data_IF_711100659149
#
_entry.id   IF_711100659149
#
_cell.length_a   1.000
_cell.length_b   1.000
_cell.length_c   1.000
_cell.angle_alpha   90.00
_cell.angle_beta   90.00
_cell.angle_gamma   90.00
#
_symmetry.space_group_name_H-M   'P 1'
#
loop_
_entity.id
_entity.type
_entity.pdbx_description
1 polymer ?
#
# COMPACT_ATOMS: atom_id res chain seq x y z
N UNK A 1 -21.29 -24.94 18.42
CA UNK A 1 -20.46 -25.30 17.71
C UNK A 1 -20.01 -24.07 17.01
N UNK A 2 -18.74 -23.14 17.47
CA UNK A 2 -18.56 -21.85 16.86
C UNK A 2 -18.60 -21.38 15.33
N UNK A 3 -18.82 -20.51 14.94
CA UNK A 3 -18.28 -20.42 13.27
C UNK A 3 -16.91 -20.38 12.59
N UNK A 4 -16.12 -20.86 11.95
CA UNK A 4 -15.15 -20.86 11.75
C UNK A 4 -14.40 -19.54 11.38
N UNK A 5 -13.15 -18.88 12.02
CA UNK A 5 -12.91 -17.72 11.43
C UNK A 5 -11.37 -17.77 10.15
N UNK A 6 -11.90 -17.17 9.19
CA UNK A 6 -10.88 -17.39 8.31
C UNK A 6 -9.70 -15.66 8.37
N UNK A 7 -8.45 -15.81 7.42
CA UNK A 7 -7.74 -15.23 7.29
C UNK A 7 -7.44 -15.40 5.91
N UNK A 8 -7.83 -13.57 4.99
CA UNK A 8 -7.71 -13.66 3.81
C UNK A 8 -6.09 -13.22 3.24
N UNK A 9 -5.52 -14.07 3.27
CA UNK A 9 -4.13 -13.73 2.41
C UNK A 9 -3.88 -13.46 1.01
N UNK A 10 -3.06 -12.20 1.14
CA UNK A 10 -3.27 -11.70 -0.40
C UNK A 10 -2.11 -12.95 -1.50
N UNK A 11 -1.74 -13.98 -1.90
CA UNK A 11 -1.24 -14.84 -2.82
C UNK A 11 -1.10 -14.02 -4.14
N UNK A 12 -0.20 -14.38 -4.58
CA UNK A 12 0.03 -14.14 -5.94
C UNK A 12 1.14 -14.95 -6.38
N UNK A 13 1.59 -16.23 -6.08
CA UNK A 13 1.97 -17.43 -6.34
C UNK A 13 0.71 -18.24 -7.02
N UNK A 14 0.46 -17.91 -7.93
CA UNK A 14 -0.05 -18.96 -9.31
C UNK A 14 1.08 -20.03 -9.31
N UNK A 15 0.39 -21.22 -8.77
CA UNK A 15 1.31 -22.24 -9.00
C UNK A 15 2.08 -22.42 -9.87
N UNK A 16 3.48 -22.32 -10.30
CA UNK A 16 3.95 -22.31 -11.62
C UNK A 16 4.49 -21.23 -11.99
N UNK A 17 4.10 -19.64 -11.44
CA UNK A 17 5.47 -18.90 -12.15
C UNK A 17 6.31 -18.15 -10.92
N UNK A 18 7.59 -18.25 -11.20
CA UNK A 18 8.38 -17.35 -10.61
C UNK A 18 8.64 -16.20 -10.25
N UNK A 19 7.88 -15.77 -9.72
CA UNK A 19 7.83 -14.22 -9.02
C UNK A 19 8.61 -14.27 -8.16
N UNK A 20 10.11 -13.35 -8.58
CA UNK A 20 11.17 -13.42 -7.67
C UNK A 20 11.18 -12.46 -6.30
N UNK A 21 9.96 -11.60 -6.34
CA UNK A 21 9.31 -10.24 -5.99
C UNK A 21 8.26 -10.01 -5.75
N UNK A 22 7.77 -9.43 -4.12
CA UNK A 22 6.59 -9.64 -3.81
C UNK A 22 6.46 -8.24 -3.23
N UNK A 23 5.19 -7.32 -3.53
CA UNK A 23 4.86 -5.90 -2.56
C UNK A 23 4.36 -6.81 -1.21
N UNK A 24 5.03 -6.75 -0.22
CA UNK A 24 5.16 -6.71 0.96
C UNK A 24 4.01 -6.02 1.59
N UNK A 25 3.56 -4.80 1.43
CA UNK A 25 2.61 -3.77 1.47
C UNK A 25 1.26 -4.68 1.14
N UNK A 26 1.18 -5.67 0.38
CA UNK A 26 0.00 -6.17 0.62
C UNK A 26 -0.60 -6.82 1.90
N UNK A 27 0.32 -7.86 2.30
CA UNK A 27 -0.04 -8.19 3.57
C UNK A 27 -0.30 -7.37 4.62
N UNK A 28 0.09 -6.33 4.69
CA UNK A 28 -0.18 -5.41 5.55
C UNK A 28 -1.54 -5.00 5.71
N UNK A 29 -2.48 -5.55 4.40
CA UNK A 29 -3.94 -5.38 4.66
C UNK A 29 -4.57 -6.80 5.83
N UNK A 30 -3.56 -7.86 5.39
CA UNK A 30 -4.02 -9.10 6.27
C UNK A 30 -3.47 -8.94 7.88
N UNK A 31 -2.67 -8.37 7.72
CA UNK A 31 -2.68 -7.90 9.72
C UNK A 31 -3.56 -6.66 9.85
N UNK A 32 -4.44 -5.97 9.04
CA UNK A 32 -5.51 -5.52 9.82
C UNK A 32 -6.66 -6.06 10.12
N UNK A 33 -6.88 -6.74 8.79
CA UNK A 33 -7.87 -8.17 9.29
C UNK A 33 -7.73 -9.08 10.27
N UNK A 34 -6.10 -9.69 10.63
CA UNK A 34 -5.94 -10.27 12.07
C UNK A 34 -6.27 -9.82 13.14
N UNK A 35 -6.43 -8.39 13.36
CA UNK A 35 -6.95 -7.89 14.74
C UNK A 35 -7.97 -8.19 15.38
N UNK A 36 -8.84 -8.27 14.43
CA UNK A 36 -10.24 -9.53 14.43
C UNK A 36 -10.23 -10.56 14.64
N UNK A 37 -9.45 -11.79 14.25
CA UNK A 37 -9.30 -12.82 13.85
C UNK A 37 -8.16 -13.33 14.53
N UNK A 38 -9.06 -13.85 15.86
CA UNK A 38 -8.12 -14.30 16.70
C UNK A 38 -8.84 -15.17 17.51
N UNK A 39 -8.59 -16.56 17.40
CA UNK A 39 -7.83 -17.44 16.63
C UNK A 39 -7.89 -17.52 14.94
N UNK A 40 -7.33 -17.56 14.26
CA UNK A 40 -7.30 -18.19 13.00
C UNK A 40 -7.27 -19.48 12.80
N UNK A 41 -8.54 -20.15 12.28
CA UNK A 41 -8.80 -20.87 12.09
C UNK A 41 -8.19 -21.88 10.16
N UNK A 42 -8.22 -20.82 9.79
CA UNK A 42 -7.71 -21.28 8.62
C UNK A 42 -7.37 -19.82 7.37
N UNK A 43 -6.37 -20.30 6.76
CA UNK A 43 -6.28 -18.75 5.65
C UNK A 43 -6.60 -19.51 4.36
N UNK A 44 -7.42 -18.64 3.66
CA UNK A 44 -8.05 -18.58 2.15
C UNK A 44 -7.33 -17.84 1.32
N UNK A 45 -6.60 -17.77 0.41
CA UNK A 45 -6.70 -17.30 -0.56
C UNK A 45 -6.92 -16.48 -1.33
N UNK A 46 -6.75 -15.27 -1.73
CA UNK A 46 -8.00 -14.06 -2.39
C UNK A 46 -7.97 -14.22 -3.61
N UNK A 47 -6.81 -14.88 -4.30
CA UNK A 47 -7.04 -15.40 -6.17
C UNK A 47 -7.83 -16.73 -6.06
N UNK A 48 -7.79 -17.52 -4.69
CA UNK A 48 -8.04 -18.97 -5.00
C UNK A 48 -9.37 -18.57 -4.09
N UNK A 49 -10.39 -18.04 -3.97
CA UNK A 49 -11.01 -17.53 -3.03
C UNK A 49 -12.41 -18.36 -3.38
N UNK A 50 -12.81 -18.54 -5.08
CA UNK A 50 -13.41 -19.17 -5.87
C UNK A 50 -13.94 -20.83 -5.52
N UNK A 51 -12.14 -21.34 -4.88
CA UNK A 51 -11.74 -23.12 -5.42
C UNK A 51 -11.92 -23.29 -3.52
N UNK A 52 -12.37 -22.60 -2.24
CA UNK A 52 -12.22 -22.75 -1.28
C UNK A 52 -13.73 -23.91 -0.84
N UNK A 53 -13.23 -25.21 -0.48
CA UNK A 53 -14.15 -26.21 -0.01
C UNK A 53 -13.76 -27.20 1.27
N UNK A 54 -13.98 -26.13 2.71
CA UNK A 54 -13.92 -26.86 4.20
C UNK A 54 -13.98 -28.88 3.51
N UNK A 55 -13.60 -29.41 4.36
CA UNK A 55 -13.57 -31.16 4.42
C UNK A 55 -14.75 -30.89 5.36
N UNK A 56 -15.28 -30.46 6.36
CA UNK A 56 -15.92 -30.36 7.21
C UNK A 56 -17.47 -29.66 6.38
N UNK A 57 -17.51 -29.03 5.70
CA UNK A 57 -18.37 -28.41 4.73
C UNK A 57 -19.48 -27.41 5.98
N UNK A 58 -18.47 -26.57 6.83
CA UNK A 58 -18.85 -25.50 7.58
C UNK A 58 -18.58 -24.10 6.81
N UNK A 59 -19.20 -23.00 7.25
CA UNK A 59 -18.83 -21.77 6.56
C UNK A 59 -17.95 -21.27 7.73
N UNK A 60 -17.09 -20.43 6.83
CA UNK A 60 -15.94 -19.43 7.12
C UNK A 60 -16.33 -18.01 7.87
N UNK A 61 -16.40 -17.21 8.21
CA UNK A 61 -16.32 -15.88 8.03
C UNK A 61 -15.30 -15.52 7.53
N UNK A 62 -14.82 -14.31 6.72
CA UNK A 62 -14.07 -13.64 6.04
C UNK A 62 -14.04 -12.21 5.90
N UNK A 63 -13.15 -11.65 6.30
CA UNK A 63 -13.04 -9.54 5.83
C UNK A 63 -12.18 -10.12 4.67
N UNK A 64 -13.28 -9.57 3.96
CA UNK A 64 -12.44 -9.80 2.12
C UNK A 64 -12.31 -8.09 1.95
N UNK A 65 -11.25 -7.79 2.94
CA UNK A 65 -9.74 -6.28 2.25
C UNK A 65 -9.16 -6.42 1.57
N UNK A 66 -8.87 -5.70 -0.04
CA UNK A 66 -7.70 -5.97 -0.60
C UNK A 66 -8.24 -5.33 -2.05
N UNK A 67 -7.39 -5.83 -2.64
CA UNK A 67 -7.14 -5.34 -4.32
C UNK A 67 -7.76 -6.84 -5.14
N UNK A 68 -8.50 -6.85 -5.90
CA UNK A 68 -9.61 -7.51 -6.38
C UNK A 68 -8.89 -7.90 -7.96
N UNK A 69 -8.22 -8.52 -8.37
CA UNK A 69 -7.99 -8.15 -9.91
C UNK A 69 -7.10 -9.46 -11.04
N UNK A 70 -6.12 -9.68 -9.90
CA UNK A 70 -5.32 -10.60 -11.11
C UNK A 70 -5.77 -11.56 -11.46
N UNK A 71 -6.96 -12.90 -10.71
CA UNK A 71 -7.84 -13.70 -11.28
C UNK A 71 -8.98 -13.37 -10.75
N UNK A 72 -9.85 -11.96 -12.25
CA UNK A 72 -10.95 -11.63 -11.98
C UNK A 72 -12.17 -12.87 -12.41
N UNK A 73 -11.37 -14.04 -13.28
CA UNK A 73 -11.97 -15.34 -13.58
C UNK A 73 -12.98 -15.67 -12.43
N UNK A 74 -11.78 -15.91 -11.27
CA UNK A 74 -12.23 -16.82 -10.49
C UNK A 74 -13.19 -15.82 -8.89
N UNK A 75 -13.85 -14.75 -9.60
CA UNK A 75 -14.86 -14.64 -8.66
C UNK A 75 -16.39 -14.87 -9.46
N UNK A 76 -17.49 -14.84 -8.50
CA UNK A 76 -17.24 -14.91 -7.06
C UNK A 76 -16.57 -15.98 -5.96
N UNK A 77 -16.62 -15.39 -4.56
CA UNK A 77 -15.32 -16.24 -4.04
C UNK A 77 -16.88 -17.46 -3.67
N UNK A 78 -16.49 -18.97 -3.10
CA UNK A 78 -17.28 -19.97 -2.67
C UNK A 78 -18.01 -19.75 -1.99
N UNK A 79 -19.34 -20.28 -1.70
CA UNK A 79 -20.96 -20.35 -1.00
C UNK A 79 -20.20 -20.88 0.16
N UNK A 80 -18.89 -21.01 0.79
CA UNK A 80 -18.79 -21.77 2.09
C UNK A 80 -17.60 -20.52 2.67
N UNK A 81 -18.14 -19.35 2.33
CA UNK A 81 -17.42 -18.36 2.45
C UNK A 81 -18.32 -17.32 3.05
N UNK A 82 -18.37 -16.77 4.23
CA UNK A 82 -19.48 -15.77 4.98
C UNK A 82 -18.61 -14.70 4.57
N UNK A 83 -18.32 -13.96 3.96
CA UNK A 83 -17.94 -12.41 3.65
C UNK A 83 -18.46 -11.32 3.93
N UNK A 84 -17.50 -10.00 5.06
CA UNK A 84 -17.48 -8.83 4.93
C UNK A 84 -17.00 -8.22 4.28
N UNK A 85 -17.59 -7.71 3.11
CA UNK A 85 -17.01 -7.05 1.90
C UNK A 85 -16.79 -5.33 2.55
N UNK A 86 -15.51 -5.38 2.53
CA UNK A 86 -14.83 -4.24 3.58
C UNK A 86 -13.54 -3.76 2.57
N UNK A 87 -13.16 -2.33 2.54
CA UNK A 87 -12.16 -1.70 2.10
C UNK A 87 -11.88 -2.40 0.65
N UNK A 88 -12.77 -2.77 -0.19
CA UNK A 88 -12.23 -3.70 -1.42
C UNK A 88 -11.43 -2.63 -2.37
N UNK A 89 -10.56 -2.91 -3.32
CA UNK A 89 -10.59 -2.07 -4.85
C UNK A 89 -10.35 -3.00 -5.62
N UNK A 90 -11.49 -2.48 -6.46
CA UNK A 90 -11.91 -3.35 -8.11
C UNK A 90 -10.72 -2.24 -9.08
N UNK A 91 -9.76 -2.87 -9.48
CA UNK A 91 -8.72 -2.52 -10.19
C UNK A 91 -9.63 -2.15 -12.09
N UNK A 92 -9.45 -1.27 -12.72
CA UNK A 92 -10.39 -0.75 -14.03
C UNK A 92 -10.28 -1.82 -15.03
N UNK A 93 -8.50 -2.53 -14.91
CA UNK A 93 -8.29 -3.64 -15.91
C UNK A 93 -8.67 -4.45 -16.06
N UNK A 94 -9.82 -4.92 -14.62
CA UNK A 94 -10.36 -6.02 -14.19
C UNK A 94 -12.02 -5.82 -14.06
N UNK A 95 -12.01 -4.32 -14.18
CA UNK A 95 -13.86 -4.40 -13.73
C UNK A 95 -14.48 -5.29 -14.26
N UNK A 96 -14.87 -5.48 -16.06
CA UNK A 96 -15.72 -5.96 -16.53
C UNK A 96 -15.74 -7.78 -16.51
N UNK A 97 -14.76 -8.39 -15.93
CA UNK A 97 -14.77 -9.42 -15.59
C UNK A 97 -15.49 -9.96 -14.27
N UNK A 98 -14.71 -9.04 -13.39
CA UNK A 98 -15.20 -8.97 -11.91
C UNK A 98 -16.86 -8.70 -11.60
N UNK A 99 -17.11 -7.97 -12.59
CA UNK A 99 -18.73 -6.95 -12.62
C UNK A 99 -19.25 -7.96 -13.63
N UNK A 100 -19.58 -8.97 -14.08
CA UNK A 100 -19.74 -10.04 -14.82
C UNK A 100 -21.57 -10.16 -13.91
N UNK A 101 -22.33 -10.91 -14.50
CA UNK A 101 -23.89 -10.71 -13.93
C UNK A 101 -23.86 -11.81 -12.54
N UNK A 102 -22.85 -12.32 -12.38
CA UNK A 102 -22.62 -13.37 -11.13
C UNK A 102 -22.10 -12.53 -9.61
N UNK A 103 -20.83 -11.81 -10.52
CA UNK A 103 -20.50 -11.41 -9.97
C UNK A 103 -21.30 -9.99 -8.88
N UNK A 104 -22.23 -9.12 -9.88
CA UNK A 104 -22.97 -8.30 -9.24
C UNK A 104 -23.83 -8.79 -8.49
N UNK A 105 -24.20 -9.78 -8.84
CA UNK A 105 -25.43 -10.24 -7.95
C UNK A 105 -25.09 -11.06 -6.54
N UNK A 106 -23.91 -11.76 -6.43
CA UNK A 106 -23.01 -11.58 -5.19
C UNK A 106 -22.71 -10.52 -4.36
N UNK A 107 -22.34 -9.64 -4.94
CA UNK A 107 -22.15 -8.43 -4.25
C UNK A 107 -23.05 -7.39 -3.94
N UNK A 108 -24.03 -7.58 -4.00
CA UNK A 108 -25.58 -6.96 -3.75
C UNK A 108 -26.14 -8.01 -2.88
N UNK A 109 -25.85 -9.25 -2.74
CA UNK A 109 -26.35 -9.96 -1.83
C UNK A 109 -25.80 -9.99 -0.39
N UNK A 110 -24.20 -9.83 -0.80
CA UNK A 110 -23.38 -9.44 0.90
C UNK A 110 -23.03 -8.49 0.72
N UNK A 111 -23.67 -7.12 -0.12
CA UNK A 111 -23.33 -5.80 0.69
C UNK A 111 -24.10 -5.14 1.50
N UNK A 112 -24.54 -3.74 2.46
CA UNK A 112 -23.25 -3.23 0.72
C UNK A 112 -21.92 -3.22 1.20
N UNK A 113 -21.35 -2.89 0.03
CA UNK A 113 -19.81 -3.13 -0.31
C UNK A 113 -19.31 -1.63 0.11
N UNK A 114 -18.18 -1.78 1.03
CA UNK A 114 -17.32 -0.74 2.14
C UNK A 114 -16.01 -0.52 0.84
N UNK A 115 -16.12 0.07 0.37
CA UNK A 115 -14.80 0.67 -0.84
C UNK A 115 -13.35 1.68 -0.29
N UNK A 116 -12.51 1.11 -0.46
CA UNK A 116 -11.35 1.79 -0.49
C UNK A 116 -11.28 2.82 -0.57
N UNK A 117 -11.47 3.15 -2.01
CA UNK A 117 -11.33 4.20 -2.27
C UNK A 117 -12.50 4.61 -3.36
N UNK A 118 -13.03 6.07 -3.50
CA UNK A 118 -14.14 6.37 -4.00
C UNK A 118 -14.23 6.27 -5.84
N UNK A 119 -13.43 5.96 -6.45
CA UNK A 119 -13.46 5.38 -7.38
C UNK A 119 -13.97 3.60 -7.91
N UNK A 120 -13.99 2.98 -6.94
CA UNK A 120 -14.54 1.77 -6.40
C UNK A 120 -15.75 1.64 -6.31
N UNK A 121 -16.27 2.49 -5.27
CA UNK A 121 -17.75 3.26 -4.92
C UNK A 121 -18.60 3.66 -5.95
N UNK A 122 -17.96 4.33 -6.87
CA UNK A 122 -18.96 5.36 -7.72
C UNK A 122 -18.90 3.99 -9.20
N UNK A 123 -17.97 3.05 -9.13
CA UNK A 123 -17.90 2.19 -10.05
C UNK A 123 -19.32 1.09 -9.92
N UNK A 124 -18.97 0.54 -8.82
CA UNK A 124 -19.84 -0.35 -7.99
C UNK A 124 -21.67 0.41 -8.11
N UNK A 125 -21.77 1.79 -7.81
CA UNK A 125 -22.87 2.38 -7.51
C UNK A 125 -23.59 2.20 -9.18
N UNK A 126 -22.67 2.72 -10.27
CA UNK A 126 -22.80 2.41 -11.29
C UNK A 126 -23.45 1.48 -11.92
N UNK A 127 -22.90 0.14 -11.48
CA UNK A 127 -23.56 -0.79 -11.58
C UNK A 127 -24.60 -1.88 -10.46
N UNK A 128 -24.94 -0.71 -10.07
CA UNK A 128 -26.72 -0.82 -8.64
C UNK A 128 -26.57 -1.39 -7.89
N UNK A 129 -24.55 -1.95 -7.44
CA UNK A 129 -24.09 -2.53 -6.02
C UNK A 129 -24.43 -1.35 -5.42
N UNK A 130 -25.41 -1.21 -3.41
CA UNK A 130 -24.84 -0.39 -2.80
C UNK A 130 -23.20 -0.57 -2.94
N UNK A 131 -23.08 0.44 -2.45
CA UNK A 131 -21.44 0.89 -1.56
C UNK A 131 -21.27 1.94 -1.20
N UNK A 132 -20.36 1.80 -0.24
CA UNK A 132 -20.17 3.19 0.52
C UNK A 132 -18.15 3.38 0.92
N UNK A 133 -17.58 4.58 0.62
CA UNK A 133 -16.41 4.86 1.52
C UNK A 133 -15.69 4.10 2.39
N UNK A 134 -15.70 3.43 2.66
CA UNK A 134 -15.09 2.83 4.24
C UNK A 134 -13.44 3.19 4.26
N UNK A 135 -12.61 3.33 3.23
CA UNK A 135 -11.36 3.97 3.36
C UNK A 135 -10.57 2.34 3.51
N UNK A 136 -9.56 2.42 3.59
CA UNK A 136 -8.62 1.37 4.39
C UNK A 136 -8.65 0.69 5.81
N UNK A 137 -9.14 -0.85 5.69
CA UNK A 137 -9.01 -1.45 7.36
C UNK A 137 -7.41 -0.84 8.17
N UNK A 138 -6.59 -0.86 7.06
CA UNK A 138 -4.95 -0.36 7.67
C UNK A 138 -5.26 0.75 8.68
N UNK A 139 -5.90 1.24 8.58
CA UNK A 139 -6.17 3.03 9.47
C UNK A 139 -6.25 2.18 11.26
N UNK A 140 -7.06 0.61 11.16
CA UNK A 140 -7.46 0.34 12.51
C UNK A 140 -6.41 -0.32 13.16
N UNK A 141 -5.08 -0.19 12.44
CA UNK A 141 -3.84 -1.10 13.06
C UNK A 141 -2.87 0.31 14.33
N UNK A 142 -3.51 0.99 14.67
CA UNK A 142 -3.45 2.09 15.88
C UNK A 142 -3.89 1.41 16.96
N UNK A 143 -5.14 0.17 17.02
CA UNK A 143 -5.56 -0.15 18.24
C UNK A 143 -4.36 -1.11 18.79
N UNK A 144 -3.67 -2.03 18.37
CA UNK A 144 -2.81 -2.73 18.65
C UNK A 144 -1.15 -2.37 18.51
N UNK A 145 -0.87 -1.53 18.00
CA UNK A 145 0.28 -0.96 17.33
C UNK A 145 0.85 0.12 17.83
N UNK A 146 -0.09 1.26 18.00
CA UNK A 146 0.21 2.43 18.51
C UNK A 146 1.06 2.51 19.92
N UNK A 147 2.70 3.30 19.99
CA UNK A 147 3.34 3.25 20.95
C UNK A 147 3.15 4.96 21.82
N UNK A 148 3.21 5.46 22.79
CA UNK A 148 3.73 6.80 23.05
C UNK A 148 4.79 7.56 22.10
N UNK A 149 4.32 8.77 22.01
CA UNK A 149 5.49 9.78 21.09
C UNK A 149 6.62 9.89 21.48
N UNK A 150 6.75 9.61 23.10
CA UNK A 150 7.65 9.77 23.98
C UNK A 150 8.77 8.66 23.47
N UNK A 151 8.12 7.34 23.11
CA UNK A 151 9.22 6.18 22.76
C UNK A 151 9.16 6.32 21.39
N UNK A 152 8.81 6.89 20.28
CA UNK A 152 9.21 6.66 18.77
C UNK A 152 10.89 7.40 18.73
N UNK A 153 11.20 7.01 17.81
CA UNK A 153 12.67 6.98 17.14
C UNK A 153 12.89 6.38 15.64
N UNK A 154 13.80 7.55 15.34
CA UNK A 154 14.25 7.30 13.96
C UNK A 154 13.29 7.82 13.02
N UNK A 155 13.75 7.76 11.80
CA UNK A 155 13.04 8.52 10.14
C UNK A 155 12.82 7.69 9.20
N UNK A 156 11.52 6.75 9.06
CA UNK A 156 11.69 5.99 7.51
C UNK A 156 11.18 6.73 6.72
N UNK A 157 11.96 6.33 5.48
CA UNK A 157 11.68 7.02 3.86
C UNK A 157 11.14 5.83 3.29
N UNK A 158 10.34 5.37 3.09
CA UNK A 158 9.71 4.29 2.46
C UNK A 158 8.88 4.49 0.94
N UNK A 159 9.60 3.77 0.16
CA UNK A 159 9.25 3.48 -1.54
C UNK A 159 8.75 5.05 -2.03
N UNK A 160 9.63 6.57 -2.04
CA UNK A 160 9.36 7.26 -1.85
C UNK A 160 9.47 7.44 -3.48
N UNK A 161 8.50 8.03 -3.99
CA UNK A 161 8.58 8.54 -5.40
C UNK A 161 9.52 9.64 -5.81
N UNK A 162 9.96 9.61 -7.08
CA UNK A 162 11.29 10.47 -7.99
C UNK A 162 11.43 10.08 -9.16
N UNK A 163 11.25 10.91 -10.08
CA UNK A 163 11.93 10.50 -11.56
C UNK A 163 13.48 9.94 -11.72
N UNK A 164 13.65 9.55 -12.57
CA UNK A 164 15.05 8.56 -12.87
C UNK A 164 14.59 8.66 -14.55
N UNK A 165 14.91 9.89 -14.99
CA UNK A 165 15.51 9.68 -16.49
C UNK A 165 16.26 8.86 -17.56
N UNK A 166 16.14 8.14 -18.49
CA UNK A 166 16.68 7.15 -18.65
C UNK A 166 18.03 7.63 -19.64
N UNK A 167 19.24 7.13 -19.38
CA UNK A 167 19.98 7.55 -19.53
C UNK A 167 20.79 6.69 -20.94
N UNK A 168 19.95 5.65 -20.90
CA UNK A 168 19.60 4.88 -22.60
C UNK A 168 18.08 4.53 -22.66
N UNK A 169 17.91 4.56 -23.73
CA UNK A 169 16.70 4.53 -24.35
C UNK A 169 16.49 3.38 -25.63
N UNK A 170 15.88 2.63 -25.02
CA UNK A 170 15.25 1.35 -26.64
C UNK A 170 14.46 1.76 -27.12
N UNK A 171 15.09 2.07 -29.00
CA UNK A 171 13.84 2.61 -29.68
C UNK A 171 14.52 1.89 -31.30
N UNK A 172 13.20 1.42 -31.20
CA UNK A 172 13.83 0.26 -33.21
C UNK A 172 14.80 -0.74 -32.73
N UNK A 173 14.74 -1.41 -31.67
CA UNK A 173 15.97 -2.17 -31.32
C UNK A 173 17.02 -1.48 -31.21
N UNK A 174 17.35 -0.40 -31.30
CA UNK A 174 18.82 0.17 -30.82
C UNK A 174 18.68 0.79 -29.66
N UNK A 175 19.81 0.44 -29.08
CA UNK A 175 20.14 1.61 -27.60
C UNK A 175 20.68 3.06 -28.26
N UNK A 176 19.71 4.08 -27.86
CA UNK A 176 19.89 5.43 -27.79
C UNK A 176 20.46 6.37 -26.67
N UNK A 177 21.83 6.52 -26.63
CA UNK A 177 22.31 7.08 -25.51
C UNK A 177 21.83 8.94 -25.48
N UNK A 178 21.45 9.42 -23.91
CA UNK A 178 21.25 10.41 -23.71
C UNK A 178 22.43 11.24 -23.34
N UNK A 179 23.46 11.81 -24.25
CA UNK A 179 24.80 12.48 -23.59
C UNK A 179 24.58 13.62 -23.16
N UNK A 180 23.71 14.57 -23.03
CA UNK A 180 23.91 15.76 -21.75
C UNK A 180 22.73 15.08 -20.76
N UNK A 181 22.15 14.38 -20.54
CA UNK A 181 21.46 13.64 -19.29
C UNK A 181 22.66 12.62 -18.88
N UNK A 182 23.72 12.28 -19.22
CA UNK A 182 25.04 11.68 -18.52
C UNK A 182 25.94 12.60 -18.45
N UNK A 183 26.03 13.96 -19.11
CA UNK A 183 26.84 15.27 -18.42
C UNK A 183 26.19 15.47 -17.29
N UNK A 184 25.00 16.08 -17.46
CA UNK A 184 23.85 16.18 -15.57
C UNK A 184 24.37 15.23 -14.61
N UNK A 185 24.07 14.17 -14.96
CA UNK A 185 24.24 12.89 -13.73
C UNK A 185 25.68 13.44 -13.01
N UNK A 186 26.89 13.32 -14.01
CA UNK A 186 28.34 13.27 -13.41
C UNK A 186 28.41 14.70 -12.86
N UNK A 187 27.94 15.87 -13.62
CA UNK A 187 28.15 17.04 -12.39
C UNK A 187 27.16 17.07 -11.26
N UNK A 188 25.99 16.81 -11.58
CA UNK A 188 25.24 16.54 -9.93
C UNK A 188 26.06 15.35 -9.50
N UNK A 189 26.40 14.63 -9.77
CA UNK A 189 27.24 13.26 -8.70
C UNK A 189 28.57 14.09 -8.43
N UNK A 190 29.29 14.83 -8.32
CA UNK A 190 30.63 15.52 -8.03
C UNK A 190 30.07 16.56 -7.49
N UNK A 191 28.62 17.39 -7.92
CA UNK A 191 28.32 18.41 -6.90
C UNK A 191 27.75 18.02 -5.08
N UNK A 192 26.95 16.55 -5.36
CA UNK A 192 26.35 15.72 -4.26
C UNK A 192 26.76 14.81 -4.11
N UNK A 193 28.68 14.54 -3.82
CA UNK A 193 29.47 13.23 -4.13
C UNK A 193 29.33 12.93 -2.74
N UNK A 194 29.54 13.41 -1.18
CA UNK A 194 28.85 12.74 -0.69
C UNK A 194 27.92 12.31 0.11
N UNK A 195 26.99 13.16 0.14
CA UNK A 195 25.66 12.49 0.77
C UNK A 195 25.48 11.41 -0.34
N UNK A 196 25.51 11.64 -1.78
CA UNK A 196 25.50 10.38 -2.79
C UNK A 196 25.92 9.11 -2.77
N UNK A 197 27.14 9.25 -2.44
CA UNK A 197 28.11 8.00 -1.74
C UNK A 197 27.79 6.97 -0.83
N UNK A 198 27.22 7.77 -0.18
CA UNK A 198 26.68 7.36 1.90
C UNK A 198 25.28 6.93 1.13
N UNK A 199 24.36 7.12 0.50
CA UNK A 199 23.10 7.27 0.10
C UNK A 199 23.17 5.61 -1.22
N UNK A 200 23.88 5.41 -1.82
CA UNK A 200 24.27 4.47 -3.32
C UNK A 200 24.67 3.29 -2.31
N UNK A 201 25.20 3.45 -1.37
CA UNK A 201 25.97 2.00 -0.31
C UNK A 201 24.44 1.17 0.06
N UNK A 202 23.72 2.03 -0.08
CA UNK A 202 22.35 1.28 1.03
C UNK A 202 21.65 0.56 -0.01
N UNK A 203 21.28 -0.77 0.24
CA UNK A 203 20.97 -2.03 -0.20
C UNK A 203 18.94 -1.46 -0.87
N UNK A 204 18.71 -0.66 -0.55
CA UNK A 204 17.53 0.15 -0.87
C UNK A 204 18.15 0.79 -2.62
N UNK A 205 18.84 1.57 -2.65
CA UNK A 205 19.33 2.05 -3.93
C UNK A 205 19.52 1.03 -4.66
N UNK A 206 20.31 -0.18 -4.49
CA UNK A 206 20.10 -1.32 -5.51
C UNK A 206 19.06 -1.88 -6.17
N UNK A 207 17.85 -1.77 -5.18
CA UNK A 207 16.80 -2.88 -4.82
C UNK A 207 15.51 -2.07 -5.54
N UNK A 208 15.39 -1.03 -5.12
CA UNK A 208 14.10 -0.35 -5.39
C UNK A 208 14.21 0.68 -6.63
N UNK A 209 13.00 0.24 -7.68
CA UNK A 209 12.57 1.10 -9.05
C UNK A 209 10.96 1.85 -8.25
N UNK A 210 10.87 3.16 -8.26
CA UNK A 210 9.80 4.08 -8.63
C UNK A 210 8.73 3.89 -9.38
N UNK A 211 8.79 2.88 -10.22
CA UNK A 211 8.24 2.34 -11.46
C UNK A 211 7.49 1.10 -10.73
N UNK A 212 7.71 0.78 -9.72
CA UNK A 212 7.08 -0.02 -8.30
C UNK A 212 6.90 -1.47 -8.64
N UNK A 213 8.34 -2.01 -9.15
CA UNK A 213 8.75 -3.37 -9.20
C UNK A 213 10.41 -3.22 -8.57
N UNK A 214 10.97 -3.84 -8.40
CA UNK A 214 12.29 -4.27 -7.95
C UNK A 214 13.28 -3.63 -9.15
N UNK A 215 14.05 -2.79 -8.97
CA UNK A 215 15.03 -2.39 -9.93
C UNK A 215 16.27 -4.02 -11.10
N UNK A 216 15.87 -4.04 -12.23
CA UNK A 216 16.29 -5.26 -13.22
C UNK A 216 17.95 -4.88 -13.17
N UNK A 217 18.16 -3.64 -13.59
CA UNK A 217 19.05 -2.95 -14.03
C UNK A 217 20.35 -3.23 -12.90
N UNK A 218 21.37 -4.00 -13.48
CA UNK A 218 22.50 -4.37 -11.84
C UNK A 218 23.79 -3.54 -12.10
N UNK A 219 23.84 -2.54 -13.42
CA UNK A 219 25.03 -1.63 -13.39
C UNK A 219 25.47 -0.67 -12.45
N UNK A 220 26.63 -0.96 -11.93
CA UNK A 220 27.44 -0.68 -10.96
C UNK A 220 26.99 0.89 -11.14
N UNK A 221 26.94 1.81 -11.66
CA UNK A 221 26.37 3.23 -12.07
C UNK A 221 25.24 3.17 -11.34
N UNK A 222 24.02 2.30 -11.50
CA UNK A 222 22.86 2.34 -11.31
C UNK A 222 22.32 3.08 -9.88
N UNK A 223 22.49 2.30 -8.73
CA UNK A 223 22.47 3.03 -7.08
C UNK A 223 23.11 4.50 -7.24
N UNK A 224 24.16 4.59 -7.88
CA UNK A 224 24.77 6.02 -7.46
C UNK A 224 23.73 7.00 -8.42
N UNK A 225 22.90 6.68 -9.25
CA UNK A 225 22.46 7.61 -10.14
C UNK A 225 20.92 7.39 -9.52
N UNK A 226 20.55 6.81 -9.42
CA UNK A 226 19.17 6.67 -8.37
C UNK A 226 19.60 7.57 -7.31
N UNK A 227 20.71 7.35 -6.65
CA UNK A 227 20.55 8.28 -5.15
C UNK A 227 21.07 9.93 -5.85
N UNK A 228 21.83 9.98 -7.17
CA UNK A 228 21.92 11.45 -7.50
C UNK A 228 20.33 11.79 -7.77
N UNK A 229 19.41 11.42 -8.26
CA UNK A 229 17.74 11.74 -8.54
C UNK A 229 17.12 11.60 -7.64
N UNK A 230 17.28 10.70 -6.52
CA UNK A 230 16.36 11.12 -5.34
C UNK A 230 17.08 12.27 -4.42
N UNK A 231 18.53 12.47 -3.95
CA UNK A 231 18.47 13.71 -3.30
C UNK A 231 18.98 14.87 -3.92
N UNK A 232 18.72 15.08 -4.68
CA UNK A 232 18.86 16.15 -6.09
C UNK A 232 17.47 16.90 -5.85
N UNK A 233 16.37 16.02 -5.73
CA UNK A 233 15.25 16.19 -5.84
C UNK A 233 15.02 16.36 -3.98
N UNK A 234 15.17 15.73 -3.06
CA UNK A 234 14.37 15.45 -1.81
C UNK A 234 14.75 16.53 -0.80
N UNK A 235 16.18 16.82 -1.40
CA UNK A 235 17.25 18.03 -0.56
C UNK A 235 15.87 19.32 -0.37
N UNK A 236 15.17 19.73 -1.50
CA UNK A 236 14.91 20.77 -1.62
C UNK A 236 13.68 20.95 -0.06
N UNK A 237 13.28 19.86 -0.14
CA UNK A 237 12.05 19.72 0.95
C UNK A 237 12.93 19.21 2.06
N UNK A 238 13.65 18.58 2.34
CA UNK A 238 14.15 17.96 3.27
C UNK A 238 15.43 17.74 3.92
N UNK A 239 16.16 18.19 5.12
CA UNK A 239 17.44 18.18 5.31
C UNK A 239 18.31 17.58 4.95
N UNK A 240 19.63 17.47 4.85
CA UNK A 240 20.46 16.76 4.65
C UNK A 240 20.23 15.59 5.47
N UNK A 241 20.11 16.12 6.69
CA UNK A 241 20.83 14.89 8.07
C UNK A 241 19.80 14.33 8.18
N UNK A 242 18.34 14.79 8.07
CA UNK A 242 17.54 13.69 7.99
C UNK A 242 17.60 13.04 6.88
N UNK A 243 17.53 12.96 6.00
CA UNK A 243 18.00 12.27 4.63
C UNK A 243 19.08 10.81 4.97
N UNK A 244 20.29 11.77 5.15
CA UNK A 244 21.61 10.28 5.89
C UNK A 244 21.18 9.73 7.09
N UNK A 245 20.38 10.62 7.99
CA UNK A 245 20.09 9.04 9.16
C UNK A 245 18.64 8.43 9.16
N UNK A 246 17.82 8.49 8.38
CA UNK A 246 16.40 8.24 8.02
C UNK A 246 17.28 6.40 7.66
N UNK A 247 16.06 5.32 7.83
CA UNK A 247 16.24 4.03 7.37
C UNK A 247 15.26 4.33 6.15
N UNK A 248 15.75 3.26 5.11
CA UNK A 248 15.48 3.57 4.02
C UNK A 248 14.91 2.17 3.58
N UNK A 249 13.15 2.09 3.13
CA UNK A 249 12.72 0.45 3.32
C UNK A 249 11.96 0.83 1.88
N UNK A 250 11.85 -0.84 1.34
CA UNK A 250 11.31 -1.25 -0.01
C UNK A 250 10.11 -2.35 0.35
N UNK A 251 9.16 -1.89 0.13
CA UNK A 251 7.79 -3.08 0.21
C UNK A 251 7.90 -4.22 -0.81
N UNK A 252 8.67 -4.00 -1.65
CA UNK A 252 9.70 -5.13 -2.70
C UNK A 252 10.13 -5.93 -2.12
N UNK A 253 9.86 -6.79 -1.51
CA UNK A 253 10.80 -8.13 -0.94
C UNK A 253 11.66 -9.50 -1.77
N UNK A 254 12.85 -9.16 -2.05
CA UNK A 254 13.38 -10.45 -2.79
C UNK A 254 13.47 -11.97 -2.05
N UNK A 255 11.76 -11.96 -2.07
CA UNK A 255 11.68 -13.46 -0.86
C UNK A 255 11.16 -14.91 -1.74
N UNK A 256 11.75 -15.67 -2.12
CA UNK A 256 11.68 -17.38 -3.05
C UNK A 256 9.93 -17.22 -2.43
N UNK A 257 8.53 -17.05 -3.17
CA UNK A 257 7.79 -17.01 -3.30
C UNK A 257 7.13 -18.89 -3.29
N UNK A 258 7.68 -19.59 -3.95
CA UNK A 258 7.88 -21.16 -3.95
C UNK A 258 8.00 -21.71 -3.01
N UNK A 259 8.60 -21.05 -1.65
CA UNK A 259 9.33 -22.00 -0.38
C UNK A 259 8.55 -20.72 1.17
N UNK A 260 8.21 -19.76 0.27
CA UNK A 260 7.80 -18.72 1.89
C UNK A 260 6.83 -19.54 1.96
N UNK A 261 5.95 -19.40 3.96
CA UNK A 261 4.86 -19.28 4.33
C UNK A 261 4.01 -18.17 4.57
N UNK A 262 2.87 -18.06 4.36
CA UNK A 262 2.01 -17.07 5.34
C UNK A 262 3.02 -16.67 6.30
N UNK A 263 2.95 -17.44 6.84
CA UNK A 263 3.71 -16.49 8.52
C UNK A 263 4.83 -15.95 8.60
N UNK A 264 5.28 -16.29 7.64
CA UNK A 264 7.10 -15.82 7.20
C UNK A 264 6.48 -14.79 6.86
N UNK A 265 5.64 -14.50 5.44
CA UNK A 265 4.82 -13.01 4.89
C UNK A 265 4.33 -12.13 5.58
N UNK A 266 3.72 -12.98 6.97
CA UNK A 266 2.56 -11.99 8.10
C UNK A 266 3.72 -11.41 8.78
N UNK A 267 4.53 -11.92 9.53
CA UNK A 267 5.63 -11.47 10.82
C UNK A 267 6.43 -10.45 9.78
N UNK A 268 6.70 -10.44 8.34
CA UNK A 268 7.82 -9.78 7.90
C UNK A 268 6.91 -8.48 7.51
N UNK A 269 5.50 -8.39 7.23
CA UNK A 269 4.72 -7.63 7.56
C UNK A 269 4.45 -6.49 8.67
N UNK A 270 3.98 -7.38 9.78
CA UNK A 270 3.84 -7.15 10.89
C UNK A 270 4.82 -6.01 11.20
N UNK A 271 6.19 -6.74 11.02
CA UNK A 271 7.19 -6.17 11.56
C UNK A 271 7.62 -4.52 10.83
N UNK A 272 7.44 -4.51 9.69
CA UNK A 272 6.82 -3.11 8.72
C UNK A 272 6.10 -2.36 9.61
N UNK A 273 4.77 -3.03 10.03
CA UNK A 273 4.03 -1.60 11.00
C UNK A 273 4.29 -1.69 12.29
N UNK A 274 5.03 -2.23 12.57
CA UNK A 274 5.60 -1.69 14.27
C UNK A 274 6.91 -0.36 14.11
N UNK A 275 7.81 -1.10 12.65
CA UNK A 275 8.62 0.06 12.16
C UNK A 275 8.00 1.86 12.10
N UNK A 276 6.98 1.29 11.39
CA UNK A 276 6.02 2.17 11.04
C UNK A 276 5.49 3.62 12.91
N UNK A 277 5.05 2.32 13.15
CA UNK A 277 4.47 2.87 14.29
C UNK A 277 5.38 3.53 15.80
N UNK A 278 6.92 3.40 15.45
CA UNK A 278 7.50 3.63 16.04
C UNK A 278 8.47 4.61 15.94
N UNK A 279 8.27 4.98 14.32
CA UNK A 279 8.91 5.90 13.91
C UNK A 279 8.56 7.82 14.87
N UNK A 280 9.14 8.62 14.67
CA UNK A 280 9.36 10.34 14.75
C UNK A 280 8.55 10.44 13.28
N UNK A 281 8.94 9.94 12.09
CA UNK A 281 8.35 10.93 11.09
C UNK A 281 8.54 9.77 9.99
N UNK A 282 7.53 9.13 9.38
CA UNK A 282 7.68 8.95 7.89
C UNK A 282 7.41 9.59 6.67
N UNK A 283 8.18 9.13 6.00
CA UNK A 283 8.33 9.87 4.35
C UNK A 283 7.74 8.29 3.14
N UNK A 284 6.76 8.42 2.38
CA UNK A 284 6.17 7.82 2.02
C UNK A 284 5.32 8.24 0.22
N UNK A 285 5.39 7.58 -0.68
CA UNK A 285 4.24 7.38 -1.49
C UNK A 285 3.54 6.66 -1.61
N UNK A 286 3.33 5.18 -0.18
CA UNK A 286 2.66 3.71 -0.89
C UNK A 286 1.55 4.26 0.56
N UNK A 287 0.46 3.76 0.16
CA UNK A 287 -1.14 4.12 0.93
C UNK A 287 -0.45 3.22 2.28
N UNK A 288 -0.14 1.66 2.02
CA UNK A 288 -0.17 0.42 2.71
C UNK A 288 1.22 1.00 3.82
N UNK A 289 2.10 2.03 3.33
CA UNK A 289 2.36 2.80 4.77
C UNK A 289 2.04 3.63 5.35
N UNK A 290 1.64 4.39 4.35
CA UNK A 290 1.24 6.10 4.86
C UNK A 290 -0.04 6.01 6.10
N UNK A 291 -1.48 5.00 5.17
CA UNK A 291 -2.36 4.76 6.08
C UNK A 291 -2.33 3.89 7.33
N UNK A 292 -1.57 3.02 7.26
CA UNK A 292 -1.16 2.13 8.57
C UNK A 292 -0.52 3.54 9.92
N UNK A 293 0.15 3.94 9.10
CA UNK A 293 1.25 5.68 9.96
C UNK A 293 -0.15 6.51 10.56
N UNK A 294 -0.80 6.53 9.54
CA UNK A 294 -1.74 7.57 10.33
C UNK A 294 -2.38 6.75 11.42
N UNK A 295 -3.02 5.63 11.09
CA UNK A 295 -3.45 4.58 12.17
C UNK A 295 -3.17 4.84 13.46
N UNK A 296 -1.49 4.26 13.33
CA UNK A 296 -0.50 4.38 15.05
C UNK A 296 -0.59 6.08 14.75
N UNK A 297 -0.97 6.85 14.27
CA UNK A 297 -0.80 8.48 14.45
C UNK A 297 0.68 9.07 14.41
N UNK A 298 1.60 7.88 13.64
CA UNK A 298 2.79 8.17 13.44
C UNK A 298 2.74 9.45 12.22
N UNK A 299 3.61 10.69 12.64
CA UNK A 299 3.45 11.99 11.65
C UNK A 299 4.39 11.56 10.45
N UNK A 300 2.98 11.38 9.25
CA UNK A 300 3.55 11.07 7.99
C UNK A 300 3.27 11.94 7.08
N UNK A 301 4.63 11.87 6.40
CA UNK A 301 4.64 13.28 4.69
C UNK A 301 4.25 11.98 3.59
N UNK A 302 2.99 12.49 3.42
CA UNK A 302 2.89 11.79 1.79
C UNK A 302 2.86 12.72 0.67
N UNK A 303 4.38 11.66 -0.15
CA UNK A 303 4.98 12.34 -1.46
C UNK A 303 3.55 11.41 -2.55
N UNK A 304 2.68 12.67 -3.41
CA UNK A 304 2.08 12.48 -4.15
C UNK A 304 2.73 12.89 -5.73
N UNK A 305 2.44 12.54 -6.93
CA UNK A 305 2.70 12.62 -8.44
C UNK A 305 1.41 12.84 -8.92
N UNK A 306 1.62 13.49 -10.23
CA UNK A 306 0.78 13.30 -11.28
C UNK A 306 0.63 11.98 -11.44
N UNK A 307 1.45 10.80 -11.81
CA UNK A 307 1.59 9.64 -12.12
C UNK A 307 0.78 9.31 -11.28
N UNK A 308 0.75 9.23 -9.90
CA UNK A 308 0.16 8.21 -9.11
C UNK A 308 -1.62 8.68 -9.17
N UNK A 309 -1.72 9.97 -9.03
CA UNK A 309 -3.06 10.66 -9.69
C UNK A 309 -3.66 10.58 -10.79
N UNK A 310 -2.51 10.34 -11.71
CA UNK A 310 -3.16 10.37 -13.65
C UNK A 310 -3.97 8.75 -13.55
N UNK A 311 -4.94 9.09 -15.16
CA UNK A 311 -5.81 8.52 -15.60
C UNK A 311 -4.87 7.18 -16.43
N UNK A 312 -3.37 7.48 -16.92
CA UNK A 312 -2.99 6.67 -17.68
C UNK A 312 -1.67 5.83 -17.58
N UNK A 313 -1.74 5.62 -16.40
CA UNK A 313 -0.05 4.63 -15.52
C UNK A 313 -0.61 3.48 -15.83
N UNK A 314 0.37 2.31 -16.16
CA UNK A 314 -0.10 0.88 -16.37
C UNK A 314 0.05 0.42 -15.38
N UNK A 315 0.46 0.75 -13.81
CA UNK A 315 -0.25 0.02 -12.74
C UNK A 315 -0.38 1.06 -11.73
N UNK A 316 -1.01 2.39 -11.95
CA UNK A 316 -1.45 3.07 -10.95
C UNK A 316 -2.72 3.36 -11.55
N UNK A 317 -3.46 2.43 -11.43
CA UNK A 317 -4.93 2.62 -11.53
C UNK A 317 -5.40 4.10 -11.61
N UNK A 318 -6.28 4.80 -12.28
CA UNK A 318 -7.21 5.91 -12.40
C UNK A 318 -7.81 5.79 -11.06
N UNK A 319 -8.38 6.57 -10.48
CA UNK A 319 -8.84 7.13 -8.68
C UNK A 319 -8.58 5.92 -7.62
N UNK A 320 -7.69 5.03 -7.49
CA UNK A 320 -6.47 4.59 -6.64
C UNK A 320 -6.72 5.32 -5.16
N UNK A 321 -6.62 6.53 -5.54
CA UNK A 321 -5.96 7.19 -4.57
C UNK A 321 -7.13 8.23 -4.06
N UNK A 322 -8.62 8.00 -4.88
CA UNK A 322 -9.55 9.35 -4.62
C UNK A 322 -10.18 8.95 -2.77
N UNK A 323 -10.50 9.91 -2.18
CA UNK A 323 -10.43 10.38 -1.15
C UNK A 323 -9.53 9.68 0.18
N UNK A 324 -8.43 8.94 -0.56
CA UNK A 324 -7.60 8.31 0.57
C UNK A 324 -6.62 9.69 0.27
N UNK A 325 -6.32 10.48 -0.75
CA UNK A 325 -5.36 11.55 -0.10
C UNK A 325 -6.37 12.50 0.79
N UNK A 326 -7.07 13.00 0.72
CA UNK A 326 -7.63 14.03 1.47
C UNK A 326 -7.46 13.35 3.09
N UNK A 327 -7.42 12.30 3.40
CA UNK A 327 -6.77 11.79 4.82
C UNK A 327 -5.14 12.35 5.49
N UNK A 328 -4.18 12.77 4.36
CA UNK A 328 -3.04 12.73 4.58
C UNK A 328 -2.85 14.52 4.33
N UNK A 329 -1.85 15.27 5.21
CA UNK A 329 -0.56 16.29 4.50
C UNK A 329 0.29 15.65 3.33
N UNK A 330 -0.54 16.15 2.25
CA UNK A 330 0.50 15.55 1.19
C UNK A 330 1.50 16.65 0.32
N UNK A 331 2.88 16.19 0.10
CA UNK A 331 3.38 17.14 -0.93
C UNK A 331 3.31 16.62 -2.44
N UNK A 332 2.99 17.17 -3.01
CA UNK A 332 2.95 17.40 -4.15
C UNK A 332 4.04 17.11 -4.86
N UNK A 333 4.76 16.06 -5.70
CA UNK A 333 5.77 16.25 -6.90
C UNK A 333 5.71 16.11 -7.79
N UNK A 334 5.65 17.25 -9.28
CA UNK A 334 5.91 17.13 -9.90
C UNK A 334 7.51 17.40 -11.00
N UNK A 335 8.27 16.63 -11.86
CA UNK A 335 9.60 16.89 -11.81
C UNK A 335 10.32 16.40 -10.48
N UNK A 336 11.07 17.39 -10.67
CA UNK A 336 12.01 17.97 -9.36
C UNK A 336 11.40 19.03 -8.22
N UNK A 337 10.29 19.18 -8.43
CA UNK A 337 9.44 20.67 -7.75
C UNK A 337 8.74 19.90 -6.41
N UNK A 338 8.64 20.03 -5.40
CA UNK A 338 7.78 19.90 -4.66
C UNK A 338 6.62 21.20 -4.53
N UNK A 339 4.99 21.00 -4.20
CA UNK A 339 3.97 22.02 -4.18
C UNK A 339 3.28 21.43 -3.27
N UNK A 340 2.63 22.07 -2.75
CA UNK A 340 1.58 21.85 -1.60
C UNK A 340 0.25 22.40 -1.47
N UNK A 341 -1.00 22.18 -1.11
CA UNK A 341 -1.97 22.82 -0.64
C UNK A 341 -2.58 22.92 0.32
N UNK A 342 -1.23 22.03 1.65
CA UNK A 342 -1.77 21.69 2.78
C UNK A 342 -0.91 23.01 3.38
N UNK A 343 -1.46 24.18 4.12
CA UNK A 343 -1.28 25.34 4.90
C UNK A 343 -0.03 25.03 5.65
N UNK A 344 -0.21 24.37 6.66
CA UNK A 344 1.25 23.56 7.35
C UNK A 344 2.44 23.10 6.67
N UNK A 345 2.31 22.31 5.54
CA UNK A 345 3.49 22.01 5.01
C UNK A 345 3.92 23.41 4.31
N UNK A 346 3.24 24.04 3.94
CA UNK A 346 3.02 25.17 2.90
C UNK A 346 4.59 25.82 3.90
N UNK A 347 4.39 26.47 5.46
CA UNK A 347 4.33 26.90 5.85
C UNK A 347 5.82 26.30 6.82
N UNK A 348 6.30 25.43 6.44
CA UNK A 348 7.24 24.55 6.51
C UNK A 348 8.35 24.54 5.30
N UNK A 349 9.30 25.08 5.57
CA UNK A 349 10.29 25.45 4.45
C UNK A 349 11.35 24.35 4.44
N UNK A 350 11.64 23.28 5.20
CA UNK A 350 12.79 22.27 5.26
C UNK A 350 12.53 21.21 6.43
N UNK A 351 11.83 20.00 5.83
CA UNK A 351 11.67 19.07 6.94
C UNK A 351 13.04 18.66 7.74
N UNK A 352 12.97 18.93 8.58
CA UNK A 352 14.38 18.60 9.62
C UNK A 352 13.58 17.13 10.93
N UNK A 353 15.29 16.77 11.23
CA UNK A 353 14.31 15.58 12.13
C UNK A 353 14.02 16.41 13.73
N UNK A 354 14.08 17.88 13.83
CA UNK A 354 13.13 18.46 15.03
C UNK A 354 11.71 18.94 14.70
N UNK A 355 11.59 18.95 13.12
CA UNK A 355 10.14 18.94 12.64
C UNK A 355 8.96 18.34 13.28
N UNK A 356 8.47 19.02 14.26
CA UNK A 356 6.94 18.52 14.50
C UNK A 356 5.82 18.87 14.04
N UNK A 357 4.74 17.65 13.66
CA UNK A 357 3.74 18.14 13.02
C UNK A 357 3.06 17.29 13.28
N UNK A 358 1.24 16.89 12.85
CA UNK A 358 0.09 16.44 13.47
C UNK A 358 -0.23 15.99 12.02
N UNK A 359 -0.99 14.95 12.41
CA UNK A 359 -1.18 14.40 11.04
C UNK A 359 -2.85 14.97 11.11
N UNK A 360 -3.65 15.57 10.22
CA UNK A 360 -5.05 15.24 9.96
C UNK A 360 -5.85 14.31 11.27
N UNK A 361 -6.84 14.96 11.42
CA UNK A 361 -7.90 14.26 12.51
C UNK A 361 -9.12 13.21 11.76
N UNK A 362 -9.14 13.44 9.86
CA UNK A 362 -10.34 13.15 9.06
C UNK A 362 -10.39 11.69 8.99
N UNK A 363 -8.98 11.01 9.30
CA UNK A 363 -9.01 9.43 9.19
C UNK A 363 -9.81 8.84 10.26
N UNK A 364 -9.81 9.22 11.90
CA UNK A 364 -10.38 8.41 12.69
C UNK A 364 -11.60 7.96 12.82
N UNK A 365 -12.71 8.65 11.99
CA UNK A 365 -13.83 8.52 11.90
C UNK A 365 -13.79 7.01 10.65
N UNK A 366 -13.14 6.84 10.23
CA UNK A 366 -13.27 5.91 9.33
C UNK A 366 -12.56 4.48 9.69
N UNK A 367 -11.68 4.74 11.04
CA UNK A 367 -11.11 4.21 11.86
C UNK A 367 -11.97 3.12 12.48
N UNK A 368 -12.74 4.08 13.19
CA UNK A 368 -13.52 3.66 14.10
C UNK A 368 -14.74 3.18 13.66
N UNK A 369 -15.60 3.82 12.30
CA UNK A 369 -16.62 2.84 11.94
C UNK A 369 -16.00 1.48 11.20
N UNK A 370 -14.73 1.02 10.79
CA UNK A 370 -14.31 0.05 10.41
C UNK A 370 -13.79 -0.63 11.50
N UNK A 371 -13.30 -0.21 12.56
CA UNK A 371 -13.41 -1.34 13.81
C UNK A 371 -14.49 -2.07 14.67
N UNK A 372 -15.70 -0.61 14.24
CA UNK A 372 -16.90 -1.38 14.60
C UNK A 372 -17.70 -2.12 14.09
N UNK A 373 -17.78 -2.20 12.80
CA UNK A 373 -18.01 -3.02 11.47
C UNK A 373 -17.36 -4.39 11.77
N UNK A 374 -16.22 -4.18 11.39
CA UNK A 374 -15.17 -6.12 11.58
C UNK A 374 -15.52 -6.54 13.06
N UNK A 375 -15.67 -5.79 14.22
CA UNK A 375 -15.76 -6.06 15.36
C UNK A 375 -17.02 -7.26 15.46
N UNK A 376 -18.37 -6.37 15.37
CA UNK A 376 -19.52 -6.71 14.91
C UNK A 376 -19.94 -7.87 14.32
N UNK A 377 -18.96 -7.98 12.83
CA UNK A 377 -19.18 -9.22 11.62
C UNK A 377 -18.33 -10.47 12.60
N UNK A 378 -17.24 -10.36 13.38
CA UNK A 378 -16.32 -11.24 13.92
C UNK A 378 -17.45 -11.93 15.57
N UNK A 379 -18.25 -10.92 16.07
CA UNK A 379 -18.54 -11.68 16.87
C UNK A 379 -19.84 -12.20 16.81
N UNK A 380 -20.01 -13.54 17.71
CA UNK A 380 -20.54 -14.48 17.21
C UNK A 380 -21.91 -14.15 17.89
N UNK A 381 -22.56 -13.03 18.34
CA UNK A 381 -24.11 -12.43 18.79
C UNK A 381 -25.16 -11.90 18.34
N UNK A 382 -24.36 -12.18 16.85
CA UNK A 382 -25.72 -11.59 15.65
C UNK A 382 -26.78 -12.80 15.95
N UNK A 383 -27.77 -12.69 17.15
CA UNK A 383 -28.78 -13.39 16.90
C UNK A 383 -30.09 -13.26 15.91
N UNK A 384 -30.19 -14.68 15.10
CA UNK A 384 -31.21 -15.16 13.98
C UNK A 384 -32.41 -13.44 14.20
N UNK A 385 -32.76 -12.69 14.91
CA UNK A 385 -33.33 -12.28 14.94
C UNK A 385 -32.92 -10.27 13.98
N UNK A 386 -32.07 -10.64 14.22
CA UNK A 386 -30.91 -9.15 13.15
C UNK A 386 -30.80 -9.36 11.83
N UNK A 387 -31.39 -10.80 11.61
CA UNK A 387 -30.89 -10.98 10.10
C UNK A 387 -32.39 -11.06 8.95
N UNK A 388 -33.61 -10.72 9.82
CA UNK A 388 -34.88 -10.55 8.92
C UNK A 388 -34.87 -8.45 8.79
N UNK A 389 -34.72 -7.98 9.65
CA UNK A 389 -34.60 -6.24 9.02
C UNK A 389 -33.53 -5.86 8.04
#
# INVERSE_FOLDING_TARGET
MGIKRGLMVQFPCARGRTFVCKNIGDYVQSIAARQFVDPVDEYVEQEEADQYYPEDKKKIKLIMNGWFQWRAENWPPSDYIEPLLISMHISPLRADKLLNEKGIRFLRTNGPVGCRDTYTKDLLEKHGVPAYFSSCLTLTLGKKYRIPDSERKGFYIVDPYFEIPDLIEERDGRKHRHPLRMLRFLFDYLRYYRPVRELAKRDFFTLYSPKGFLDRDRSHYRPYYKAVCFYKTYRKRFDKKLLLDAEYITHWVDVNMSTATNDQLLNLAESLVRKYASAKMVITSRIHCGLPSLGTETPVVFIANEEVVSENGSFNTPGRLGGLLELFRVLNLSGEEFSTEDGLFASISKFTEDTLFSNKDDWKKYADDLDKVCTRFMSDDLSEEQRNE
#
